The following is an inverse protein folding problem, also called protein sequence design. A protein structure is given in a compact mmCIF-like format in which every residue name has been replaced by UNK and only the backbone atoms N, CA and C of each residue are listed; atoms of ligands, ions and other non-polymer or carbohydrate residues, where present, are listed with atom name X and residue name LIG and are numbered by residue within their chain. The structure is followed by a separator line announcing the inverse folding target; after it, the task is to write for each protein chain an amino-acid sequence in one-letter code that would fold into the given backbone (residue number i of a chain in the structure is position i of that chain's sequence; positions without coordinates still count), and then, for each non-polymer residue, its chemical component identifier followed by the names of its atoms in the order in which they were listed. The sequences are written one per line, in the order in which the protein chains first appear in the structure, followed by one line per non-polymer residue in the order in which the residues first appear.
data_IF_756626601300
#
_entry.id   IF_756626601300
#
_cell.length_a   1.000
_cell.length_b   1.000
_cell.length_c   1.000
_cell.angle_alpha   90.00
_cell.angle_beta   90.00
_cell.angle_gamma   90.00
#
_symmetry.space_group_name_H-M   'P 1'
#
loop_
_entity.id
_entity.type
_entity.pdbx_description
1 polymer ?
#
# COMPACT_ATOMS: atom_id res chain seq x y z
N UNK A 1 33.30 -15.53 -25.00
CA UNK A 1 33.25 -15.26 -23.82
C UNK A 1 31.61 -13.82 -24.19
N UNK A 2 31.08 -13.96 -23.47
CA UNK A 2 29.56 -12.81 -23.47
C UNK A 2 29.12 -12.76 -22.22
N UNK A 3 29.39 -11.19 -21.68
CA UNK A 3 28.59 -10.65 -20.41
C UNK A 3 27.24 -10.57 -20.88
N UNK A 4 26.77 -11.79 -19.84
CA UNK A 4 25.45 -11.87 -19.32
C UNK A 4 25.34 -11.39 -17.64
N UNK A 5 26.03 -10.18 -17.22
CA UNK A 5 25.62 -9.60 -16.21
C UNK A 5 24.34 -8.53 -16.52
N UNK A 6 23.54 -9.65 -16.28
CA UNK A 6 22.16 -8.91 -15.90
C UNK A 6 21.80 -9.35 -14.44
N UNK A 7 22.37 -8.60 -13.63
CA UNK A 7 22.23 -7.98 -12.14
C UNK A 7 20.86 -7.89 -12.10
N UNK A 8 19.40 -8.71 -11.92
CA UNK A 8 18.35 -8.08 -11.74
C UNK A 8 18.39 -7.86 -10.60
N UNK A 9 18.48 -6.08 -10.76
CA UNK A 9 18.37 -5.54 -10.13
C UNK A 9 17.07 -5.13 -9.50
N UNK A 10 16.09 -5.76 -8.13
CA UNK A 10 14.93 -5.63 -7.74
C UNK A 10 14.60 -4.33 -8.46
N UNK A 11 13.15 -4.04 -8.89
CA UNK A 11 12.77 -2.80 -9.43
C UNK A 11 12.88 -2.01 -7.70
N UNK A 12 13.97 -1.13 -7.80
CA UNK A 12 14.38 -0.04 -6.29
C UNK A 12 12.63 0.61 -6.20
N UNK A 13 11.79 -0.21 -5.60
CA UNK A 13 11.00 0.18 -5.03
C UNK A 13 10.69 1.44 -4.18
N UNK A 14 10.54 2.65 -4.77
CA UNK A 14 10.62 4.29 -4.84
C UNK A 14 9.71 4.68 -3.84
N UNK A 15 9.16 4.08 -3.16
CA UNK A 15 8.16 3.68 -2.07
C UNK A 15 8.44 4.61 -1.30
N UNK A 16 7.99 5.45 -0.65
CA UNK A 16 8.38 6.66 0.53
C UNK A 16 8.09 5.76 1.44
N UNK A 17 7.28 4.50 1.84
CA UNK A 17 7.11 3.80 3.00
C UNK A 17 8.22 2.71 3.51
N UNK A 18 8.77 2.20 4.95
CA UNK A 18 9.53 1.54 4.81
C UNK A 18 9.50 -0.57 4.50
N UNK A 19 9.83 -0.87 4.20
CA UNK A 19 9.28 -2.03 3.81
C UNK A 19 8.32 -3.13 4.48
N UNK A 20 8.42 -2.55 5.54
CA UNK A 20 7.59 -3.46 6.80
C UNK A 20 5.94 -2.81 6.44
N UNK A 21 6.09 -1.76 5.97
CA UNK A 21 4.90 -0.91 5.41
C UNK A 21 4.21 -1.28 4.82
N UNK A 22 4.91 -1.50 3.89
CA UNK A 22 4.45 -2.66 2.09
C UNK A 22 4.11 -3.48 2.37
N UNK A 23 4.91 -4.55 3.40
CA UNK A 23 4.06 -5.70 3.52
C UNK A 23 2.65 -6.00 4.22
N UNK A 24 2.85 -5.31 5.39
CA UNK A 24 1.58 -4.30 5.89
C UNK A 24 0.52 -4.26 5.28
N UNK A 25 1.10 -3.49 3.89
CA UNK A 25 -0.21 -2.79 3.22
C UNK A 25 -0.81 -3.67 2.17
N UNK A 26 0.32 -4.92 1.36
CA UNK A 26 0.28 -6.06 0.54
C UNK A 26 -0.98 -6.89 1.33
N UNK A 27 -0.99 -7.07 2.63
CA UNK A 27 -1.39 -8.00 3.21
C UNK A 27 -3.28 -7.26 3.57
N UNK A 28 -3.03 -6.04 4.12
CA UNK A 28 -4.84 -5.69 4.07
C UNK A 28 -4.66 -5.11 2.47
N UNK A 29 -4.49 -5.47 1.44
CA UNK A 29 -4.83 -5.22 0.46
C UNK A 29 -5.78 -6.80 -0.26
N UNK A 30 -5.03 -7.82 0.54
CA UNK A 30 -5.76 -9.23 0.12
C UNK A 30 -6.69 -9.13 1.00
N UNK A 31 -6.81 -8.54 2.13
CA UNK A 31 -8.11 -8.51 3.24
C UNK A 31 -9.10 -8.26 2.17
N UNK A 32 -8.98 -6.93 1.69
CA UNK A 32 -9.80 -5.96 0.82
C UNK A 32 -10.33 -6.50 -0.12
N UNK A 33 -9.46 -7.91 -0.56
CA UNK A 33 -9.83 -8.29 -2.19
C UNK A 33 -10.83 -8.93 -1.70
N UNK A 34 -10.38 -9.79 -0.43
CA UNK A 34 -11.20 -11.07 0.30
C UNK A 34 -13.01 -10.93 0.53
N UNK A 35 -13.21 -9.20 0.98
CA UNK A 35 -14.17 -8.73 1.76
C UNK A 35 -14.58 -7.85 0.47
N UNK A 36 -15.90 -7.74 -0.40
CA UNK A 36 -16.25 -7.19 -0.84
C UNK A 36 -17.17 -5.48 -0.55
N UNK A 37 -17.52 -5.91 1.11
CA UNK A 37 -18.22 -4.71 1.66
C UNK A 37 -17.74 -4.05 2.16
N UNK A 38 -15.48 -4.36 2.71
CA UNK A 38 -15.08 -3.38 2.80
C UNK A 38 -14.42 -2.57 1.42
N UNK A 39 -14.44 -1.17 1.91
CA UNK A 39 -13.66 -0.30 1.15
C UNK A 39 -12.22 0.58 1.54
N UNK A 40 -11.71 0.23 2.62
CA UNK A 40 -10.69 1.05 3.08
C UNK A 40 -10.51 -0.34 4.55
N UNK A 41 -9.20 -0.01 5.06
CA UNK A 41 -8.51 -0.47 6.03
C UNK A 41 -7.55 0.02 6.71
N UNK A 42 -7.14 0.06 8.28
CA UNK A 42 -6.56 0.90 8.76
C UNK A 42 -5.11 -0.02 8.84
N UNK A 43 -4.08 0.28 8.67
CA UNK A 43 -2.71 -0.30 8.64
C UNK A 43 -1.96 0.50 9.78
N UNK A 44 -1.71 -0.34 10.97
CA UNK A 44 -1.27 -0.03 12.16
C UNK A 44 0.27 -0.01 12.16
N UNK A 45 1.23 1.11 11.80
CA UNK A 45 2.51 0.44 12.03
C UNK A 45 3.53 1.76 13.48
N UNK A 46 4.26 0.93 13.99
CA UNK A 46 5.25 1.27 14.70
C UNK A 46 4.59 1.35 16.24
N UNK A 47 4.72 1.81 17.19
CA UNK A 47 4.15 1.99 18.43
C UNK A 47 3.48 3.51 18.74
N UNK A 48 3.70 4.43 16.84
CA UNK A 48 2.98 6.22 17.54
C UNK A 48 2.39 5.82 16.57
N UNK A 49 0.83 6.43 17.11
CA UNK A 49 -0.39 6.68 16.38
C UNK A 49 -0.48 7.36 14.88
N UNK A 50 0.61 6.72 14.29
CA UNK A 50 0.35 6.73 12.50
C UNK A 50 -0.70 5.84 12.08
N UNK A 51 -1.83 5.45 11.99
CA UNK A 51 -2.48 4.78 11.56
C UNK A 51 -2.96 5.65 9.84
N UNK A 52 -1.92 4.89 9.29
CA UNK A 52 -2.12 4.53 7.54
C UNK A 52 -3.19 3.71 6.96
N UNK A 53 -4.09 4.16 6.20
CA UNK A 53 -4.96 3.43 5.59
C UNK A 53 -4.97 3.19 3.89
N UNK A 54 -5.29 2.16 4.20
CA UNK A 54 -5.44 1.99 2.48
C UNK A 54 -6.84 1.61 1.93
N UNK A 55 -7.34 2.19 0.99
CA UNK A 55 -7.84 2.03 0.06
C UNK A 55 -7.69 1.67 -1.20
N UNK A 56 -8.93 1.08 -1.69
CA UNK A 56 -9.18 0.84 -4.12
C UNK A 56 -10.11 1.89 -3.91
N UNK A 57 -9.96 2.78 -3.34
CA UNK A 57 -11.04 4.09 -3.45
C UNK A 57 -9.97 5.21 -3.51
N UNK A 58 -9.42 6.31 -4.28
CA UNK A 58 -8.45 7.32 -4.15
C UNK A 58 -9.61 8.89 -3.17
N UNK A 59 -10.49 8.33 -3.00
CA UNK A 59 -10.96 9.78 -1.97
C UNK A 59 -10.42 9.65 -0.98
N UNK A 60 -10.71 8.13 -0.31
CA UNK A 60 -10.96 8.19 1.04
C UNK A 60 -9.42 8.13 1.89
N UNK A 61 -8.40 8.74 0.78
CA UNK A 61 -7.08 8.81 1.35
C UNK A 61 -6.61 9.81 0.89
N UNK A 62 -5.41 10.56 1.68
CA UNK A 62 -4.86 11.30 1.57
C UNK A 62 -3.41 11.80 2.25
N UNK A 63 -2.35 11.05 0.77
CA UNK A 63 -1.10 11.01 0.96
C UNK A 63 -1.07 9.60 -0.46
N UNK A 64 -0.30 9.50 -1.45
CA UNK A 64 -0.72 8.85 -2.85
C UNK A 64 0.57 8.14 -2.80
N UNK A 65 0.58 6.89 -2.30
CA UNK A 65 1.38 5.88 -2.74
C UNK A 65 0.16 5.03 -3.51
N UNK A 66 0.87 4.42 -4.68
CA UNK A 66 0.18 3.45 -5.00
C UNK A 66 0.27 2.28 -4.85
N UNK A 67 -0.40 1.07 -4.59
CA UNK A 67 0.11 -0.46 -4.67
C UNK A 67 -0.32 -1.11 -5.50
N UNK A 68 -0.11 -2.01 -6.34
CA UNK A 68 -0.86 -2.55 -7.41
C UNK A 68 -0.33 -4.27 -6.91
N UNK A 69 -1.70 -5.09 -5.69
CA UNK A 69 -1.79 -6.52 -5.26
C UNK A 69 -2.77 -7.10 -6.21
N UNK A 70 -2.50 -8.44 -6.85
CA UNK A 70 -3.09 -8.99 -8.08
C UNK A 70 -4.13 -8.73 -8.83
N UNK A 71 -3.21 -7.51 -9.59
CA UNK A 71 -3.66 -6.56 -11.24
C UNK A 71 -5.15 -5.45 -10.17
N UNK A 72 -5.45 -5.24 -8.83
CA UNK A 72 -5.96 -4.11 -8.71
C UNK A 72 -5.05 -3.42 -7.82
N UNK A 73 -5.18 -1.87 -8.51
CA UNK A 73 -4.47 -0.50 -7.68
C UNK A 73 -5.14 -0.46 -6.19
N UNK A 74 -4.78 -0.08 -5.36
CA UNK A 74 -4.82 0.42 -3.72
C UNK A 74 -4.12 2.05 -3.63
N UNK A 75 -4.80 2.46 -2.62
CA UNK A 75 -3.69 3.69 -2.25
C UNK A 75 -3.50 3.68 -0.78
N UNK A 76 -2.35 4.13 -0.43
CA UNK A 76 -1.90 4.43 0.96
C UNK A 76 -1.84 5.98 1.47
N UNK A 77 -2.47 5.74 2.19
CA UNK A 77 -2.44 7.31 2.82
C UNK A 77 -2.98 7.74 4.20
N UNK A 78 -3.25 8.91 4.56
CA UNK A 78 -3.60 8.99 5.85
C UNK A 78 -5.22 9.12 5.94
N UNK A 79 -6.45 8.68 6.59
CA UNK A 79 -7.84 8.54 6.21
C UNK A 79 -8.18 9.83 6.37
N UNK A 80 -8.87 10.33 4.95
CA UNK A 80 -9.89 10.99 4.63
C UNK A 80 -10.96 11.12 5.83
N UNK A 81 -11.04 11.81 6.57
CA UNK A 81 -12.44 11.85 7.93
C UNK A 81 -13.21 12.91 6.89
N UNK A 82 -14.23 12.68 6.60
CA UNK A 82 -15.28 13.13 5.58
C UNK A 82 -15.58 14.66 7.36
N UNK A 83 -15.11 16.03 7.09
CA UNK A 83 -15.58 16.68 8.03
C UNK A 83 -16.75 17.36 7.61
N UNK A 84 -17.90 16.15 8.00
CA UNK A 84 -19.55 16.61 8.44
C UNK A 84 -19.28 17.96 8.84
#
# INVERSE_FOLDING_TARGET
MSDFLRKGEPPKETSTYAPEVLELAKQAAKELLGNPNDKIISIKFGHRSGELWLSSDPTLVVGSEELTVDGKRFYIGLFKAEQK
#
